data_IF_244396383184
#
_entry.id   IF_244396383184
#
_cell.length_a   1.000
_cell.length_b   1.000
_cell.length_c   1.000
_cell.angle_alpha   90.00
_cell.angle_beta   90.00
_cell.angle_gamma   90.00
#
_symmetry.space_group_name_H-M   'P 1'
#
loop_
_entity.id
_entity.type
_entity.pdbx_description
1 polymer ?
#
# COMPACT_ATOMS: atom_id res chain seq x y z
N UNK A 1 -2.23 -9.99 -27.41
CA UNK A 1 -3.23 -10.15 -26.81
C UNK A 1 -2.91 -9.81 -25.08
N UNK A 2 -2.99 -8.58 -25.23
CA UNK A 2 -3.24 -7.51 -25.66
C UNK A 2 -2.42 -6.96 -24.52
N UNK A 3 -1.25 -5.17 -25.19
CA UNK A 3 -1.38 -4.19 -24.41
C UNK A 3 -1.20 -4.01 -22.96
N UNK A 4 -0.24 -4.38 -21.65
CA UNK A 4 0.01 -3.17 -20.90
C UNK A 4 0.97 -2.89 -21.47
N UNK A 5 0.65 -1.36 -22.21
CA UNK A 5 1.72 -0.19 -23.11
C UNK A 5 2.16 0.10 -21.60
N UNK A 6 3.87 -0.67 -21.52
CA UNK A 6 4.60 0.20 -20.80
C UNK A 6 4.84 1.83 -20.89
N UNK A 7 4.58 2.49 -19.97
CA UNK A 7 4.53 3.70 -19.62
C UNK A 7 6.23 4.23 -19.53
N UNK A 8 6.70 4.81 -21.23
CA UNK A 8 8.17 5.40 -20.71
C UNK A 8 7.83 6.21 -19.78
N UNK A 9 8.49 5.81 -18.61
CA UNK A 9 8.77 7.68 -18.13
C UNK A 9 10.49 7.16 -18.35
N UNK A 10 11.00 7.89 -19.18
CA UNK A 10 12.30 8.42 -19.19
C UNK A 10 12.38 9.66 -17.85
N UNK A 11 12.92 9.21 -16.70
CA UNK A 11 13.49 9.75 -16.02
C UNK A 11 15.15 9.15 -15.34
N UNK A 12 16.04 10.01 -15.86
CA UNK A 12 17.16 9.99 -15.26
C UNK A 12 17.45 10.09 -13.63
N UNK A 13 18.24 9.05 -13.14
CA UNK A 13 18.29 9.19 -11.62
C UNK A 13 17.54 8.57 -10.34
N UNK A 14 17.70 7.17 -10.17
CA UNK A 14 17.11 6.67 -8.76
C UNK A 14 16.76 7.18 -7.61
N UNK A 15 15.53 8.29 -8.29
CA UNK A 15 14.69 8.81 -6.87
C UNK A 15 13.12 8.19 -6.94
N UNK A 16 12.61 7.87 -6.03
CA UNK A 16 11.45 7.68 -5.70
C UNK A 16 10.35 8.67 -6.87
N UNK A 17 9.33 7.76 -7.92
CA UNK A 17 8.74 8.99 -8.12
C UNK A 17 7.08 8.36 -7.93
N UNK A 18 6.05 9.34 -7.56
CA UNK A 18 5.02 9.00 -7.75
C UNK A 18 3.50 8.79 -8.35
N UNK A 19 3.36 7.45 -8.14
CA UNK A 19 2.23 7.36 -9.23
C UNK A 19 0.85 6.04 -8.77
N UNK A 20 -0.53 6.52 -9.15
CA UNK A 20 -1.05 6.05 -9.25
C UNK A 20 -1.31 4.61 -9.94
N UNK A 21 -1.28 3.58 -10.04
CA UNK A 21 -1.81 2.19 -10.64
C UNK A 21 -2.67 1.63 -10.28
N UNK A 22 -3.74 1.08 -11.21
CA UNK A 22 -4.61 0.05 -11.31
C UNK A 22 -3.87 -1.05 -11.57
N UNK A 23 -4.11 -2.07 -10.76
CA UNK A 23 -3.53 -3.78 -10.41
C UNK A 23 -5.12 -4.45 -11.34
N UNK A 24 -4.74 -5.60 -12.19
CA UNK A 24 -5.99 -6.35 -12.76
C UNK A 24 -6.88 -7.37 -11.59
N UNK A 25 -5.75 -7.19 -10.54
CA UNK A 25 -7.05 -7.57 -9.24
C UNK A 25 -7.82 -7.02 -8.84
N UNK A 26 -8.05 -5.41 -9.54
CA UNK A 26 -8.95 -4.32 -9.00
C UNK A 26 -8.21 -3.41 -7.74
N UNK A 27 -7.52 -3.58 -7.22
CA UNK A 27 -6.77 -3.08 -6.30
C UNK A 27 -6.11 -1.79 -7.16
N UNK A 28 -6.11 -0.96 -6.22
CA UNK A 28 -5.54 0.14 -6.85
C UNK A 28 -4.30 0.80 -5.51
N UNK A 29 -2.83 0.84 -6.27
CA UNK A 29 -2.30 1.72 -5.25
C UNK A 29 -1.54 3.11 -5.48
N UNK A 30 -1.38 3.95 -4.89
CA UNK A 30 -1.41 5.64 -4.77
C UNK A 30 -0.07 5.60 -3.86
N UNK A 31 0.95 6.05 -4.58
CA UNK A 31 2.47 6.48 -3.22
C UNK A 31 3.51 6.23 -4.26
N UNK A 32 4.80 6.06 -3.47
CA UNK A 32 5.91 6.39 -4.44
C UNK A 32 6.27 5.16 -4.83
N UNK A 33 7.17 5.26 -5.87
CA UNK A 33 8.02 4.02 -6.28
C UNK A 33 9.07 4.19 -6.73
N UNK A 34 10.28 3.16 -6.52
CA UNK A 34 11.54 3.19 -6.88
C UNK A 34 11.64 1.97 -7.44
N UNK A 35 11.92 3.30 -9.23
CA UNK A 35 11.78 1.65 -10.10
C UNK A 35 10.34 1.01 -10.29
N UNK A 36 10.91 -0.59 -10.45
CA UNK A 36 9.29 -1.28 -10.63
C UNK A 36 8.71 -1.54 -9.37
N UNK A 37 9.08 -1.19 -8.12
CA UNK A 37 8.24 -1.85 -6.82
C UNK A 37 8.15 -0.68 -5.88
N UNK A 38 6.69 -0.79 -5.10
CA UNK A 38 6.53 0.29 -4.40
C UNK A 38 7.49 0.41 -3.24
N UNK A 39 8.17 1.64 -2.99
CA UNK A 39 8.86 2.01 -2.14
C UNK A 39 9.04 3.45 -1.63
N UNK A 40 8.67 3.94 -0.20
CA UNK A 40 8.45 5.14 0.32
C UNK A 40 6.99 5.01 1.03
N UNK A 41 6.09 6.08 0.96
CA UNK A 41 4.88 5.98 1.47
C UNK A 41 4.04 5.93 0.16
N UNK A 42 3.27 5.00 0.43
CA UNK A 42 1.89 4.85 -0.09
C UNK A 42 0.32 4.36 0.37
N UNK A 43 -0.47 4.50 -0.33
CA UNK A 43 -1.97 4.03 0.19
C UNK A 43 -2.29 3.06 -1.34
N UNK A 44 -2.94 1.59 -0.61
CA UNK A 44 -3.21 0.45 -1.37
C UNK A 44 -4.77 0.26 -0.55
N UNK A 45 -5.80 0.40 -1.90
CA UNK A 45 -6.86 0.11 -1.81
C UNK A 45 -7.08 -1.53 -2.53
N UNK A 46 -7.50 -2.59 -1.99
CA UNK A 46 -8.12 -3.60 -2.60
C UNK A 46 -9.50 -3.61 -2.68
N UNK A 47 -9.75 -4.40 -3.89
CA UNK A 47 -11.02 -4.56 -4.49
C UNK A 47 -12.19 -4.92 -3.79
N UNK A 48 -12.23 -5.72 -2.79
CA UNK A 48 -13.13 -5.61 -1.47
C UNK A 48 -13.34 -4.59 -0.74
N UNK A 49 -12.86 -3.24 -0.70
CA UNK A 49 -12.50 -1.97 -0.18
C UNK A 49 -11.75 -2.15 1.01
N UNK A 50 -10.81 -3.26 1.69
CA UNK A 50 -9.79 -2.96 2.42
C UNK A 50 -8.60 -1.42 1.71
N UNK A 51 -8.02 -1.21 2.63
CA UNK A 51 -7.02 -0.19 2.55
C UNK A 51 -5.57 -0.65 3.44
N UNK A 52 -4.69 0.24 2.88
CA UNK A 52 -3.64 0.07 3.88
C UNK A 52 -2.70 1.17 3.53
N UNK A 53 -2.59 2.37 4.58
CA UNK A 53 -2.28 3.59 4.07
C UNK A 53 -0.99 3.48 4.71
N UNK A 54 0.76 3.53 4.58
CA UNK A 54 1.97 3.36 5.25
C UNK A 54 3.22 3.03 4.23
N UNK A 55 4.36 3.01 5.37
CA UNK A 55 5.42 2.92 4.43
C UNK A 55 5.54 1.26 3.42
N UNK A 56 6.18 1.46 2.57
CA UNK A 56 6.40 0.60 1.32
C UNK A 56 7.87 0.56 1.58
N UNK A 57 8.75 -1.07 1.34
CA UNK A 57 9.40 -0.68 0.86
C UNK A 57 10.06 -2.28 0.40
N UNK A 58 10.38 -2.43 -1.02
CA UNK A 58 10.32 -3.55 -2.00
C UNK A 58 9.10 -4.31 -2.36
N UNK A 59 7.78 -3.89 -2.56
CA UNK A 59 6.48 -3.83 -2.45
C UNK A 59 6.08 -4.56 -1.31
N UNK A 60 6.57 -4.68 -0.09
CA UNK A 60 6.14 -4.66 1.28
C UNK A 60 5.77 -3.43 2.59
N UNK A 61 4.53 -4.35 2.44
CA UNK A 61 4.57 -3.15 3.94
C UNK A 61 5.65 -3.36 5.08
N UNK A 62 6.04 -1.99 5.96
CA UNK A 62 7.38 -1.74 6.87
C UNK A 62 7.05 -0.88 7.60
N UNK A 63 7.66 -0.39 8.35
CA UNK A 63 7.64 0.86 9.21
C UNK A 63 6.15 0.93 9.90
N UNK A 64 5.30 1.83 9.91
CA UNK A 64 4.08 2.59 10.56
C UNK A 64 3.50 2.40 9.04
N UNK A 65 2.27 2.05 9.76
CA UNK A 65 0.96 1.91 8.88
C UNK A 65 -0.04 1.46 9.73
N UNK A 66 -1.17 1.73 8.60
CA UNK A 66 -2.87 1.88 8.95
C UNK A 66 -3.48 1.13 7.60
N UNK A 67 -3.95 0.26 8.71
CA UNK A 67 -4.58 -0.87 7.55
C UNK A 67 -6.35 -0.81 7.92
N UNK A 68 -7.09 -0.61 7.21
CA UNK A 68 -8.61 -0.71 7.59
C UNK A 68 -9.23 -1.86 6.79
N UNK A 69 -9.90 -2.99 7.37
CA UNK A 69 -10.20 -3.99 7.35
C UNK A 69 -11.76 -3.67 6.41
N UNK A 70 -12.56 -4.23 5.62
CA UNK A 70 -13.52 -4.51 5.02
C UNK A 70 -15.35 -3.95 6.00
N UNK A 71 -14.59 -4.80 6.96
CA UNK A 71 -15.52 -4.33 8.12
C UNK A 71 -15.65 -3.13 8.79
N UNK A 72 -14.76 -2.50 8.40
CA UNK A 72 -14.32 -1.15 8.75
C UNK A 72 -13.24 -1.01 10.24
N UNK A 73 -12.49 -1.98 10.82
CA UNK A 73 -11.82 -2.46 11.48
C UNK A 73 -10.74 -1.80 11.05
N UNK A 74 -9.82 -0.81 12.23
CA UNK A 74 -8.54 -0.20 11.58
C UNK A 74 -7.82 -0.49 13.11
N UNK A 75 -6.79 -1.25 12.15
CA UNK A 75 -5.34 -1.77 12.80
C UNK A 75 -4.20 -0.23 12.69
N UNK A 76 -3.63 0.46 13.78
CA UNK A 76 -2.21 1.10 13.17
C UNK A 76 -1.36 0.30 13.98
N UNK A 77 -0.14 0.15 13.44
CA UNK A 77 0.80 -0.30 14.42
C UNK A 77 2.33 -0.51 13.41
N UNK A 78 2.90 -0.70 13.63
CA UNK A 78 4.53 -1.06 13.13
C UNK A 78 4.14 -2.50 11.91
N UNK A 79 4.90 -2.43 10.93
CA UNK A 79 4.94 -3.38 9.85
C UNK A 79 6.32 -3.85 9.39
N UNK A 80 6.19 -4.99 9.25
CA UNK A 80 7.47 -5.62 9.31
C UNK A 80 7.43 -6.94 7.52
N UNK A 81 7.78 -6.84 7.01
CA UNK A 81 7.13 -7.75 5.72
C UNK A 81 6.08 -7.78 5.82
N UNK A 82 5.13 -6.90 5.59
CA UNK A 82 3.64 -7.51 4.88
C UNK A 82 2.96 -7.53 6.87
N UNK A 83 3.90 -7.98 7.81
CA UNK A 83 2.90 -8.49 8.82
C UNK A 83 3.40 -7.32 9.90
N UNK A 84 1.95 -7.40 10.41
CA UNK A 84 1.74 -6.43 11.44
C UNK A 84 2.51 -6.80 12.89
N UNK A 85 3.41 -5.56 13.05
CA UNK A 85 4.61 -6.40 13.80
C UNK A 85 4.67 -5.47 15.06
N UNK A 86 4.99 -5.86 16.40
CA UNK A 86 5.22 -4.76 17.69
C UNK A 86 3.82 -4.46 18.07
N UNK A 87 3.46 -3.25 18.63
CA UNK A 87 2.27 -2.66 19.36
C UNK A 87 1.42 -1.81 18.26
N UNK A 88 0.31 -2.48 17.97
CA UNK A 88 -0.78 -1.41 17.46
C UNK A 88 -2.09 -1.58 18.28
N UNK A 89 -2.65 -0.56 17.59
CA UNK A 89 -3.88 -0.48 18.16
C UNK A 89 -4.84 -0.46 17.14
N UNK A 90 -5.54 -1.31 17.67
CA UNK A 90 -7.22 -2.45 16.96
C UNK A 90 -8.39 -1.73 17.41
N UNK A 91 -8.87 -1.00 16.61
CA UNK A 91 -9.99 0.02 16.87
C UNK A 91 -11.10 -1.13 16.21
N UNK A 92 -11.93 -1.33 16.56
CA UNK A 92 -13.55 -2.20 15.85
C UNK A 92 -14.48 -1.20 15.89
N UNK A 93 -14.61 -0.87 14.51
CA UNK A 93 -16.02 -0.03 13.76
C UNK A 93 -17.10 -0.62 14.96
N UNK A 94 -17.23 -1.72 14.84
CA UNK A 94 -18.77 -1.90 16.04
C UNK A 94 -18.97 -1.56 17.39
N UNK A 95 -18.01 -0.85 18.26
CA UNK A 95 -17.93 -0.12 19.13
C UNK A 95 -17.83 -1.41 20.36
N UNK A 96 -17.69 -2.20 19.94
CA UNK A 96 -17.25 -3.75 20.74
C UNK A 96 -16.00 -3.51 21.50
N UNK A 97 -15.65 -3.23 22.70
CA UNK A 97 -14.56 -2.91 24.07
C UNK A 97 -14.33 -4.26 24.72
#
# INVERSE_FOLDING_TARGET
NEETKAAEAQFVGGGRIRKQVAFDNGAVYTGEWLGDARDGYGVQVWDDGARYEGQWVNDKAQGKGKFVHVDGDVYFGDWVEDRAHGHGVYHHADGSR
#
